data_IF_316129833710
#
_entry.id   IF_316129833710
#
_cell.length_a   1.000
_cell.length_b   1.000
_cell.length_c   1.000
_cell.angle_alpha   90.00
_cell.angle_beta   90.00
_cell.angle_gamma   90.00
#
_symmetry.space_group_name_H-M   'P 1'
#
loop_
_entity.id
_entity.type
_entity.pdbx_description
1 polymer ?
#
# COMPACT_ATOMS: atom_id res chain seq x y z
N UNK A 1 -6.92 17.17 -15.40
CA UNK A 1 -7.47 16.66 -14.74
C UNK A 1 -6.99 16.68 -13.48
N UNK A 2 -6.78 17.44 -12.39
CA UNK A 2 -6.30 17.28 -11.02
C UNK A 2 -6.96 16.15 -10.45
N UNK A 3 -6.53 15.39 -10.22
CA UNK A 3 -6.88 13.90 -8.91
C UNK A 3 -6.64 15.03 -8.02
N UNK A 4 -8.00 14.80 -7.37
CA UNK A 4 -7.66 15.57 -5.66
C UNK A 4 -7.33 14.50 -5.05
N UNK A 5 -6.20 15.06 -4.21
CA UNK A 5 -5.15 14.00 -3.32
C UNK A 5 -6.16 13.74 -2.21
N UNK A 6 -6.68 14.46 -1.87
CA UNK A 6 -7.43 13.78 -0.67
C UNK A 6 -8.62 13.20 -0.75
N UNK A 7 -8.94 13.18 -2.02
CA UNK A 7 -10.40 12.09 -2.63
C UNK A 7 -9.45 10.44 -2.67
N UNK A 8 -7.85 10.80 -3.40
CA UNK A 8 -6.96 9.47 -3.50
C UNK A 8 -7.30 9.14 -2.27
N UNK A 9 -6.69 9.70 -1.07
CA UNK A 9 -6.17 9.38 0.16
C UNK A 9 -7.73 8.57 0.84
N UNK A 10 -8.71 9.08 0.69
CA UNK A 10 -9.67 8.50 1.37
C UNK A 10 -9.81 6.54 0.52
N UNK A 11 -9.98 6.97 -0.73
CA UNK A 11 -9.67 5.54 -1.05
C UNK A 11 -9.18 4.47 -1.13
N UNK A 12 -7.64 5.05 -0.93
CA UNK A 12 -6.94 3.90 -0.82
C UNK A 12 -6.52 3.74 0.68
N UNK A 13 -7.11 4.54 1.41
CA UNK A 13 -6.92 4.11 3.23
C UNK A 13 -6.96 2.73 3.76
N UNK A 14 -6.28 1.97 4.03
CA UNK A 14 -6.58 0.47 4.09
C UNK A 14 -5.74 0.29 5.29
N UNK A 15 -6.22 0.00 5.95
CA UNK A 15 -6.05 -0.64 7.63
C UNK A 15 -6.69 -2.07 7.78
N UNK A 16 -5.39 -3.44 8.34
CA UNK A 16 -6.05 -4.62 8.60
C UNK A 16 -5.52 -4.71 9.93
N UNK A 17 -5.51 -5.27 10.44
CA UNK A 17 -5.22 -5.29 12.60
C UNK A 17 -5.49 -6.47 12.10
N UNK A 18 -4.56 -7.62 13.07
CA UNK A 18 -5.30 -8.96 13.41
C UNK A 18 -4.57 -9.28 14.51
N UNK A 19 -4.79 -9.14 15.60
CA UNK A 19 -4.03 -9.67 16.74
C UNK A 19 -4.85 -10.83 17.43
N UNK A 20 -4.47 -11.97 18.21
CA UNK A 20 -4.52 -13.32 18.68
C UNK A 20 -3.96 -13.45 19.86
N UNK A 21 -4.25 -14.54 20.55
CA UNK A 21 -3.23 -15.56 21.13
C UNK A 21 -2.42 -16.12 20.94
N UNK A 22 -0.92 -15.80 21.71
CA UNK A 22 0.51 -16.82 21.62
C UNK A 22 0.31 -17.83 21.58
N UNK A 23 0.02 -18.90 20.28
CA UNK A 23 0.25 -19.76 19.61
C UNK A 23 1.02 -19.88 18.18
N UNK A 24 1.47 -21.20 18.06
CA UNK A 24 2.32 -21.92 16.32
C UNK A 24 1.30 -21.25 15.61
N UNK A 25 -0.20 -21.90 15.54
CA UNK A 25 -1.07 -22.53 14.85
C UNK A 25 -1.98 -20.56 14.59
N UNK A 26 -0.99 -19.65 15.15
CA UNK A 26 -2.01 -18.53 15.02
C UNK A 26 -0.48 -17.45 13.99
N UNK A 27 0.53 -18.08 14.78
CA UNK A 27 1.55 -17.35 13.71
C UNK A 27 1.50 -18.27 12.28
N UNK A 28 1.18 -19.17 11.68
CA UNK A 28 1.39 -19.42 10.17
C UNK A 28 -0.58 -18.75 9.81
N UNK A 29 -1.42 -18.77 10.55
CA UNK A 29 -2.40 -17.78 9.70
C UNK A 29 -2.07 -16.38 9.99
N UNK A 30 -0.72 -16.08 10.87
CA UNK A 30 -0.49 -14.57 10.02
C UNK A 30 0.51 -14.94 9.18
N UNK A 31 0.86 -15.46 8.63
CA UNK A 31 1.80 -15.67 7.55
C UNK A 31 0.88 -15.71 6.01
N UNK A 32 -0.27 -17.05 6.60
CA UNK A 32 -1.58 -17.05 5.09
C UNK A 32 -2.35 -15.67 4.91
N UNK A 33 -2.32 -14.67 6.24
CA UNK A 33 -2.92 -13.01 5.62
C UNK A 33 -2.14 -12.71 5.33
N UNK A 34 -0.70 -12.44 5.10
CA UNK A 34 0.34 -11.42 4.70
C UNK A 34 0.58 -11.99 3.60
N UNK A 35 0.23 -12.63 3.22
CA UNK A 35 0.34 -13.54 1.75
C UNK A 35 -0.98 -13.20 1.13
N UNK A 36 -2.14 -13.25 1.54
CA UNK A 36 -3.18 -13.13 0.80
C UNK A 36 -3.48 -11.73 0.76
N UNK A 37 -2.98 -10.72 1.95
CA UNK A 37 -2.85 -9.68 1.63
C UNK A 37 -2.28 -8.98 0.22
N UNK A 38 -0.77 -9.12 0.19
CA UNK A 38 -0.38 -8.83 -0.82
C UNK A 38 -0.57 -9.38 -2.20
N UNK A 39 -1.51 -10.49 -2.23
CA UNK A 39 -1.91 -11.02 -3.69
C UNK A 39 -3.25 -10.23 -4.00
N UNK A 40 -3.86 -10.00 -3.06
CA UNK A 40 -5.31 -9.20 -3.16
C UNK A 40 -5.38 -7.85 -3.08
N UNK A 41 -4.27 -7.16 -2.46
CA UNK A 41 -4.22 -5.93 -2.60
C UNK A 41 -4.17 -4.92 -3.67
N UNK A 42 -3.90 -5.72 -4.91
CA UNK A 42 -4.21 -4.75 -6.32
C UNK A 42 -5.26 -4.82 -7.03
N UNK A 43 -5.76 -5.86 -6.56
CA UNK A 43 -7.23 -6.46 -6.99
C UNK A 43 -8.33 -5.30 -5.67
N UNK A 44 -7.79 -5.00 -4.76
CA UNK A 44 -8.87 -4.22 -3.78
C UNK A 44 -8.78 -2.72 -4.17
N UNK A 45 -7.38 -2.49 -4.35
CA UNK A 45 -6.76 -1.05 -4.88
C UNK A 45 -7.51 -0.70 -6.32
N UNK A 46 -7.38 -1.44 -7.64
CA UNK A 46 -7.98 -1.44 -8.59
C UNK A 46 -9.84 -0.83 -8.76
N UNK A 47 -10.48 -1.87 -7.47
CA UNK A 47 -12.39 -1.45 -7.55
C UNK A 47 -12.32 -0.07 -6.89
N UNK A 48 -11.38 0.52 -5.94
CA UNK A 48 -11.48 1.55 -5.24
C UNK A 48 -11.09 2.86 -6.51
N UNK A 49 -10.23 2.27 -7.62
CA UNK A 49 -9.27 3.47 -8.26
C UNK A 49 -10.26 3.42 -9.08
N UNK A 50 -11.12 2.72 -9.66
CA UNK A 50 -11.50 2.27 -11.24
C UNK A 50 -13.27 3.67 -11.37
N UNK A 51 -13.65 4.06 -10.13
CA UNK A 51 -14.61 5.37 -10.48
C UNK A 51 -13.29 6.42 -10.17
N UNK A 52 -12.07 6.67 -10.41
CA UNK A 52 -11.53 7.94 -10.31
C UNK A 52 -10.38 7.68 -12.04
N UNK A 53 -11.06 6.70 -12.92
CA UNK A 53 -10.56 6.05 -14.27
C UNK A 53 -8.80 6.08 -13.71
N UNK A 54 -8.59 5.44 -12.46
CA UNK A 54 -6.98 4.96 -12.05
C UNK A 54 -6.59 3.58 -12.02
N UNK A 55 -5.81 3.05 -12.14
CA UNK A 55 -5.17 2.58 -11.86
C UNK A 55 -3.97 1.82 -10.98
N UNK A 56 -3.98 0.69 -10.29
CA UNK A 56 -3.14 -0.07 -9.41
C UNK A 56 -2.08 -0.94 -9.74
N UNK A 57 -1.21 -0.73 -9.56
CA UNK A 57 -0.10 -2.55 -9.63
C UNK A 57 0.81 -2.02 -8.81
N UNK A 58 1.44 -3.25 -8.06
CA UNK A 58 2.58 -3.29 -6.77
C UNK A 58 3.51 -3.72 -7.23
N UNK A 59 4.47 -2.55 -6.76
CA UNK A 59 6.25 -2.34 -7.11
C UNK A 59 6.58 -3.20 -5.97
N UNK A 60 7.44 -4.14 -6.30
CA UNK A 60 7.39 -5.03 -5.50
C UNK A 60 9.04 -4.47 -5.11
N UNK A 61 9.62 -4.14 -3.72
CA UNK A 61 10.92 -4.08 -3.51
C UNK A 61 11.32 -2.27 -4.11
N UNK A 62 10.41 -1.84 -4.27
CA UNK A 62 10.51 -0.22 -4.62
C UNK A 62 10.69 0.74 -3.44
N UNK A 63 10.51 -0.03 -2.18
CA UNK A 63 10.37 0.87 -0.92
C UNK A 63 11.27 2.06 -0.58
N UNK A 64 12.59 1.61 -1.14
CA UNK A 64 13.68 2.74 -0.06
C UNK A 64 13.76 2.99 -1.58
N UNK A 65 13.50 2.38 -2.71
CA UNK A 65 13.74 3.41 -4.03
C UNK A 65 12.89 4.84 -3.89
N UNK A 66 11.49 4.45 -3.81
CA UNK A 66 10.40 5.20 -3.79
C UNK A 66 10.21 6.80 -2.57
N UNK A 67 10.56 5.54 -1.42
CA UNK A 67 10.69 6.59 0.56
C UNK A 67 11.94 5.94 1.10
N UNK A 68 12.74 6.49 0.53
CA UNK A 68 14.29 6.52 1.36
C UNK A 68 13.93 7.06 2.72
N UNK A 69 13.60 8.10 3.05
CA UNK A 69 13.47 8.64 4.47
C UNK A 69 12.71 7.73 5.40
N UNK A 70 11.99 6.65 5.18
CA UNK A 70 11.97 6.08 6.05
C UNK A 70 12.87 4.65 6.55
N UNK A 71 13.08 4.67 8.22
CA UNK A 71 13.79 3.61 8.11
C UNK A 71 13.60 1.89 8.21
N UNK A 72 12.56 1.97 7.98
CA UNK A 72 11.82 0.61 7.43
C UNK A 72 11.18 0.47 5.89
N UNK A 73 12.40 1.56 5.04
CA UNK A 73 11.49 1.14 3.84
C UNK A 73 11.75 0.16 3.04
N UNK A 74 12.34 -1.10 3.52
CA UNK A 74 12.60 -2.48 3.00
C UNK A 74 11.02 -3.22 3.23
N UNK A 75 10.57 -2.72 3.99
CA UNK A 75 9.11 -3.46 4.36
C UNK A 75 8.20 -2.53 4.26
N UNK A 76 8.14 -1.34 3.21
CA UNK A 76 6.96 -0.98 2.47
C UNK A 76 6.45 -1.64 1.51
N UNK A 77 5.60 -1.80 1.09
CA UNK A 77 4.54 -2.46 -0.11
C UNK A 77 3.94 -0.76 -0.83
N UNK A 78 4.79 -0.74 -2.08
CA UNK A 78 4.01 0.18 -3.13
C UNK A 78 3.51 -0.20 -4.42
N UNK A 79 2.12 0.32 -4.04
CA UNK A 79 1.58 0.57 -4.98
C UNK A 79 1.40 1.92 -6.00
N UNK A 80 1.98 1.22 -7.33
CA UNK A 80 1.83 2.04 -8.27
C UNK A 80 0.89 2.70 -8.91
N UNK A 81 0.17 4.03 -8.87
CA UNK A 81 -1.10 4.26 -9.39
C UNK A 81 -1.29 5.27 -11.17
N UNK A 82 -1.77 4.93 -11.85
CA UNK A 82 -1.18 4.66 -13.10
C UNK A 82 -2.78 5.54 -13.72
N UNK A 83 -2.84 6.54 -14.54
CA UNK A 83 -4.06 6.27 -15.22
C UNK A 83 -4.36 5.62 -16.03
N UNK A 84 -5.47 5.61 -16.65
CA UNK A 84 -6.05 3.88 -17.61
C UNK A 84 -5.23 3.89 -18.59
N UNK A 85 -4.60 3.09 -18.82
CA UNK A 85 -3.55 2.72 -19.89
C UNK A 85 -2.07 3.30 -20.15
N UNK A 86 -1.65 4.32 -19.21
CA UNK A 86 -0.74 4.80 -18.48
C UNK A 86 0.18 3.87 -18.68
N UNK A 87 1.88 4.48 -19.00
CA UNK A 87 2.53 3.36 -18.70
C UNK A 87 3.67 3.83 -17.43
N UNK A 88 3.33 5.05 -16.92
CA UNK A 88 4.10 5.67 -15.95
C UNK A 88 2.98 6.16 -14.64
N UNK A 89 3.45 5.50 -13.26
CA UNK A 89 2.83 5.98 -12.18
C UNK A 89 2.72 7.58 -12.54
N UNK A 90 1.29 8.07 -11.70
CA UNK A 90 1.17 9.46 -11.17
C UNK A 90 1.81 9.57 -9.97
N UNK A 91 1.07 8.63 -8.87
CA UNK A 91 1.31 8.73 -7.64
C UNK A 91 1.61 6.83 -7.37
N UNK A 92 1.92 7.34 -5.99
CA UNK A 92 2.34 5.77 -5.25
C UNK A 92 2.03 6.17 -3.85
N UNK A 93 0.89 5.10 -3.88
CA UNK A 93 0.45 4.88 -2.17
C UNK A 93 1.53 3.71 -1.52
N UNK A 94 1.84 4.74 -0.55
CA UNK A 94 2.84 3.56 0.57
C UNK A 94 2.46 2.82 1.41
N UNK A 95 2.24 1.44 2.00
CA UNK A 95 1.85 0.76 2.72
C UNK A 95 2.99 0.39 3.84
N UNK A 96 3.25 -0.01 5.13
CA UNK A 96 3.97 -0.57 5.77
C UNK A 96 2.90 -1.97 5.94
N UNK A 97 3.66 -3.28 6.10
CA UNK A 97 3.98 -4.18 6.60
C UNK A 97 3.82 -4.60 8.01
N UNK A 98 3.65 -4.87 8.97
CA UNK A 98 4.32 -5.07 10.48
C UNK A 98 4.01 -6.56 11.12
N UNK A 99 4.55 -6.98 11.41
CA UNK A 99 4.69 -8.28 11.94
C UNK A 99 5.37 -8.46 12.94
N UNK A 100 4.30 -9.34 14.06
CA UNK A 100 4.80 -9.39 15.45
C UNK A 100 4.54 -10.83 16.00
N UNK A 101 4.39 -11.06 17.20
CA UNK A 101 4.92 -12.62 17.53
C UNK A 101 3.10 -13.15 17.52
N UNK A 102 2.03 -12.23 17.36
CA UNK A 102 0.53 -12.83 17.51
C UNK A 102 -0.34 -11.65 17.27
N UNK A 103 0.69 -10.58 16.48
CA UNK A 103 0.46 -9.25 15.56
C UNK A 103 0.71 -9.45 14.46
N UNK A 104 -0.43 -8.77 13.85
CA UNK A 104 -0.38 -8.43 12.52
C UNK A 104 -0.76 -7.07 12.18
N UNK A 105 -0.13 -5.99 11.34
CA UNK A 105 -0.76 -4.64 10.66
C UNK A 105 -0.25 -4.59 9.52
N UNK A 106 -0.74 -4.17 8.21
CA UNK A 106 -0.82 -3.81 7.47
C UNK A 106 -1.67 -2.45 7.26
N UNK A 107 -1.26 -1.18 6.96
CA UNK A 107 -1.53 -0.11 7.11
C UNK A 107 -1.26 1.43 6.19
N UNK A 108 -1.72 1.61 5.37
CA UNK A 108 -1.52 2.86 4.32
C UNK A 108 -0.86 4.04 5.49
N UNK A 109 0.63 4.34 4.93
CA UNK A 109 1.37 5.28 5.22
C UNK A 109 1.00 6.90 4.79
N UNK A 110 0.91 6.72 3.44
CA UNK A 110 0.41 7.98 2.52
C UNK A 110 0.70 8.22 1.34
N UNK A 111 0.79 9.09 0.36
CA UNK A 111 1.00 9.02 -0.95
C UNK A 111 1.84 9.84 -1.12
N UNK A 112 2.69 9.68 -2.15
CA UNK A 112 4.24 10.10 -2.78
C UNK A 112 4.01 10.83 -4.23
N UNK A 113 4.11 11.70 -4.51
CA UNK A 113 3.68 12.47 -5.99
C UNK A 113 4.92 11.65 -7.09
N UNK A 114 4.57 10.94 -8.14
CA UNK A 114 5.84 10.38 -8.57
C UNK A 114 6.45 11.24 -9.62
N UNK A 115 6.37 12.17 -9.85
CA UNK A 115 7.19 13.43 -10.65
C UNK A 115 8.19 14.08 -9.44
N UNK A 116 7.55 14.74 -8.81
CA UNK A 116 8.60 14.61 -6.88
C UNK A 116 9.54 14.09 -6.11
N UNK A 117 8.83 12.94 -6.08
CA UNK A 117 8.76 11.89 -4.80
C UNK A 117 8.63 12.80 -3.54
N UNK A 118 8.07 13.81 -3.29
CA UNK A 118 7.40 14.56 -2.29
C UNK A 118 6.10 13.91 -1.93
N UNK A 119 6.18 13.76 -0.61
CA UNK A 119 4.70 13.67 0.22
C UNK A 119 3.78 14.29 0.13
N UNK A 120 2.48 13.79 -0.67
CA UNK A 120 1.19 15.25 -0.67
C UNK A 120 0.85 15.00 0.70
N UNK A 121 0.89 16.12 1.27
CA UNK A 121 0.23 16.67 2.46
C UNK A 121 -1.20 17.17 1.73
N UNK A 122 -1.88 16.99 2.30
CA UNK A 122 -3.23 17.34 2.85
C UNK A 122 -3.58 18.38 3.96
#
# INVERSE_FOLDING_TARGET
MSIDARSLKRVVSLRILVEGGSGWAFRELIDLISELVEERLPIILNSVLEPLDLEASILRGQGCKIYPTDPYCKDLVVAGIYTQGGEKPVFYAIYRLTRGENTFEFRFLRIIDAENYQEIND
#
